data_IF_738484183540
#
_entry.id   IF_738484183540
#
_cell.length_a   1.000
_cell.length_b   1.000
_cell.length_c   1.000
_cell.angle_alpha   90.00
_cell.angle_beta   90.00
_cell.angle_gamma   90.00
#
_symmetry.space_group_name_H-M   'P 1'
#
loop_
_entity.id
_entity.type
_entity.pdbx_description
1 polymer ?
#
# COMPACT_ATOMS: atom_id res chain seq x y z
N UNK A 1 -14.77 41.85 45.12
CA UNK A 1 -13.98 40.44 45.20
C UNK A 1 -14.40 39.65 44.37
N UNK A 2 -13.74 39.89 43.39
CA UNK A 2 -13.92 39.39 41.69
C UNK A 2 -13.21 37.96 41.82
N UNK A 3 -13.71 36.50 41.48
CA UNK A 3 -13.73 35.23 41.73
C UNK A 3 -12.78 34.99 40.61
N UNK A 4 -11.30 34.60 40.75
CA UNK A 4 -10.52 33.97 40.18
C UNK A 4 -10.26 32.64 39.46
N UNK A 5 -11.88 32.09 39.99
CA UNK A 5 -11.82 30.53 39.41
C UNK A 5 -12.35 30.62 37.88
N UNK A 6 -12.14 31.38 37.08
CA UNK A 6 -12.98 30.67 35.72
C UNK A 6 -12.07 30.04 34.37
N UNK A 7 -10.42 30.97 34.52
CA UNK A 7 -9.60 30.07 33.68
C UNK A 7 -9.65 28.86 33.81
N UNK A 8 -8.97 27.92 34.92
CA UNK A 8 -9.20 26.37 35.69
C UNK A 8 -10.12 25.58 34.89
N UNK A 9 -12.19 26.15 35.09
CA UNK A 9 -12.86 25.65 34.47
C UNK A 9 -13.20 25.27 33.22
N UNK A 10 -12.68 26.77 32.47
CA UNK A 10 -12.61 26.55 31.25
C UNK A 10 -11.40 25.57 30.44
N UNK A 11 -10.40 25.80 31.09
CA UNK A 11 -9.24 24.50 30.09
C UNK A 11 -9.72 23.26 30.65
N UNK A 12 -9.83 22.73 31.99
CA UNK A 12 -10.55 21.60 32.59
C UNK A 12 -11.77 21.34 30.99
N UNK A 13 -12.74 21.99 31.30
CA UNK A 13 -13.88 21.66 30.18
C UNK A 13 -13.36 21.38 28.91
N UNK A 14 -12.34 21.95 28.30
CA UNK A 14 -11.63 21.96 26.71
C UNK A 14 -10.94 20.67 27.10
N UNK A 15 -9.85 20.02 27.88
CA UNK A 15 -9.33 19.37 28.26
C UNK A 15 -10.22 17.80 27.78
N UNK A 16 -11.44 18.03 28.78
CA UNK A 16 -12.62 16.63 28.64
C UNK A 16 -13.25 16.59 27.35
N UNK A 17 -13.22 17.81 26.74
CA UNK A 17 -13.93 17.82 25.31
C UNK A 17 -12.96 16.88 24.45
N UNK A 18 -11.42 17.49 24.19
CA UNK A 18 -10.11 16.73 23.40
C UNK A 18 -10.45 15.49 23.86
N UNK A 19 -10.40 15.40 24.88
CA UNK A 19 -10.01 13.66 25.60
C UNK A 19 -11.33 13.30 24.44
N UNK A 20 -12.29 13.70 24.81
CA UNK A 20 -14.06 12.93 24.80
C UNK A 20 -13.68 12.44 22.81
N UNK A 21 -13.40 13.62 21.96
CA UNK A 21 -12.86 13.57 20.95
C UNK A 21 -11.75 12.82 20.04
N UNK A 22 -10.75 12.80 20.83
CA UNK A 22 -9.52 11.73 20.55
C UNK A 22 -10.15 10.25 21.24
N UNK A 23 -10.88 9.75 21.64
CA UNK A 23 -11.45 8.97 22.03
C UNK A 23 -12.31 8.17 21.05
N UNK A 24 -13.27 9.02 20.49
CA UNK A 24 -14.02 8.53 19.56
C UNK A 24 -13.51 8.66 18.13
N UNK A 25 -12.30 9.38 17.88
CA UNK A 25 -11.38 9.18 16.75
C UNK A 25 -10.95 8.18 16.71
N UNK A 26 -10.34 7.62 17.56
CA UNK A 26 -9.34 6.47 17.79
C UNK A 26 -10.38 5.01 17.62
N UNK A 27 -11.53 5.37 18.15
CA UNK A 27 -12.78 4.42 18.27
C UNK A 27 -13.11 4.30 16.75
N UNK A 28 -12.89 5.28 16.20
CA UNK A 28 -13.72 4.72 14.48
C UNK A 28 -12.20 4.36 13.33
N UNK A 29 -11.34 4.75 14.11
CA UNK A 29 -10.12 4.44 12.81
C UNK A 29 -9.28 3.02 13.41
N UNK A 30 -9.99 2.19 14.70
CA UNK A 30 -9.74 0.90 15.17
C UNK A 30 -10.23 -0.04 14.07
N UNK A 31 -9.05 -0.98 13.47
CA UNK A 31 -9.38 -2.01 12.53
C UNK A 31 -9.03 -2.99 13.08
N UNK A 32 -9.65 -4.31 13.26
CA UNK A 32 -9.60 -6.01 13.40
C UNK A 32 -8.04 -6.31 12.60
N UNK A 33 -7.07 -6.83 13.72
CA UNK A 33 -6.42 -7.32 13.19
C UNK A 33 -6.28 -9.07 12.28
N UNK A 34 -7.32 -9.48 12.44
CA UNK A 34 -8.13 -10.20 11.38
C UNK A 34 -7.82 -9.67 9.65
N UNK A 35 -8.73 -8.36 10.11
CA UNK A 35 -8.71 -7.66 8.81
C UNK A 35 -7.39 -7.26 8.25
N UNK A 36 -6.22 -6.46 9.00
CA UNK A 36 -4.96 -6.65 8.70
C UNK A 36 -4.41 -7.63 7.94
N UNK A 37 -4.65 -8.71 8.61
CA UNK A 37 -3.80 -10.44 8.35
C UNK A 37 -4.35 -10.79 6.49
N UNK A 38 -5.96 -10.44 6.47
CA UNK A 38 -6.50 -11.03 5.43
C UNK A 38 -6.18 -9.82 4.00
N UNK A 39 -5.83 -8.34 4.57
CA UNK A 39 -5.39 -7.56 3.36
C UNK A 39 -3.89 -7.85 3.06
N UNK A 40 -2.98 -8.33 4.49
CA UNK A 40 -1.80 -8.75 4.02
C UNK A 40 -1.68 -9.55 2.86
N UNK A 41 -2.52 -10.80 3.21
CA UNK A 41 -2.79 -12.13 2.17
C UNK A 41 -2.90 -11.92 0.92
N UNK A 42 -4.01 -10.57 0.38
CA UNK A 42 -4.39 -10.14 -0.33
C UNK A 42 -3.72 -9.86 -1.27
N UNK A 43 -2.59 -8.41 -0.87
CA UNK A 43 -1.61 -7.85 -1.16
C UNK A 43 -0.48 -8.62 -1.49
N UNK A 44 0.13 -10.06 -0.77
CA UNK A 44 0.64 -10.86 -1.46
C UNK A 44 0.39 -11.97 -2.73
N UNK A 45 -0.62 -12.25 -2.61
CA UNK A 45 -1.16 -12.59 -3.55
C UNK A 45 -1.26 -11.82 -4.83
N UNK A 46 -1.87 -10.79 -4.96
CA UNK A 46 -1.92 -9.80 -5.94
C UNK A 46 -0.38 -9.58 -6.59
N UNK A 47 0.39 -9.35 -5.86
CA UNK A 47 1.50 -9.70 -6.39
C UNK A 47 2.29 -10.39 -7.05
N UNK A 48 2.20 -12.18 -6.84
CA UNK A 48 2.22 -12.93 -7.33
C UNK A 48 1.47 -12.70 -8.62
N UNK A 49 0.02 -12.82 -8.49
CA UNK A 49 -0.75 -12.51 -9.92
C UNK A 49 -0.45 -11.74 -11.05
N UNK A 50 -0.07 -10.48 -10.22
CA UNK A 50 0.43 -9.40 -11.35
C UNK A 50 1.63 -10.06 -12.32
N UNK A 51 2.82 -10.50 -11.01
CA UNK A 51 4.14 -10.96 -11.56
C UNK A 51 3.63 -11.94 -13.13
N UNK A 52 3.10 -12.84 -12.49
CA UNK A 52 2.55 -14.07 -13.49
C UNK A 52 1.72 -13.75 -14.90
N UNK A 53 0.88 -12.56 -14.43
CA UNK A 53 0.43 -11.72 -15.77
C UNK A 53 0.91 -11.08 -16.81
N UNK A 54 2.50 -10.43 -16.09
CA UNK A 54 3.08 -9.54 -16.91
C UNK A 54 4.28 -10.55 -17.44
N UNK A 55 4.58 -11.70 -16.81
CA UNK A 55 5.57 -12.82 -17.74
C UNK A 55 5.29 -13.33 -18.31
N UNK A 56 3.95 -13.25 -18.93
CA UNK A 56 3.46 -13.49 -20.03
C UNK A 56 4.28 -13.21 -21.55
N UNK A 57 4.33 -12.03 -21.33
CA UNK A 57 4.85 -11.12 -22.15
C UNK A 57 6.08 -10.52 -21.37
N UNK A 58 6.79 -10.79 -20.93
CA UNK A 58 8.15 -10.31 -20.18
C UNK A 58 8.86 -10.07 -21.25
N UNK A 59 9.91 -11.06 -22.49
CA UNK A 59 10.94 -10.34 -23.43
C UNK A 59 10.28 -8.89 -23.92
N UNK A 60 8.96 -8.92 -24.49
CA UNK A 60 8.07 -7.69 -24.86
C UNK A 60 8.41 -6.62 -24.60
N UNK A 61 8.29 -6.63 -23.47
CA UNK A 61 7.74 -5.78 -22.92
C UNK A 61 8.66 -4.84 -21.24
N UNK A 62 9.87 -5.94 -20.73
CA UNK A 62 10.25 -5.58 -19.63
C UNK A 62 11.93 -5.99 -20.13
N UNK A 63 12.18 -6.35 -21.34
CA UNK A 63 13.49 -6.39 -21.44
C UNK A 63 13.78 -5.42 -22.77
N UNK A 64 15.23 -4.92 -22.92
CA UNK A 64 15.49 -3.83 -24.08
C UNK A 64 15.93 -5.10 -25.23
N UNK A 65 15.47 -6.26 -25.35
CA UNK A 65 15.04 -6.91 -26.64
C UNK A 65 13.31 -6.71 -26.72
N UNK A 66 12.97 -6.11 -26.50
CA UNK A 66 11.48 -5.70 -26.31
C UNK A 66 10.83 -4.45 -27.35
N UNK A 67 10.14 -3.89 -26.75
CA UNK A 67 9.58 -2.31 -27.18
C UNK A 67 9.54 -1.50 -26.32
N UNK A 68 10.17 -1.11 -25.46
CA UNK A 68 10.31 -0.46 -24.03
C UNK A 68 11.61 -0.75 -23.94
N UNK A 69 12.77 -0.42 -24.32
CA UNK A 69 13.95 -0.57 -23.81
C UNK A 69 14.32 0.53 -22.38
N UNK A 70 15.61 0.34 -21.94
CA UNK A 70 15.35 0.80 -20.06
C UNK A 70 15.42 2.42 -20.57
N UNK A 71 15.79 2.95 -21.88
CA UNK A 71 16.33 4.31 -21.95
C UNK A 71 14.76 5.20 -21.80
N UNK A 72 14.05 4.78 -22.98
CA UNK A 72 12.74 4.56 -23.23
C UNK A 72 11.89 5.12 -21.83
N UNK A 73 11.82 3.67 -21.06
CA UNK A 73 11.28 3.76 -19.91
C UNK A 73 12.08 5.17 -18.81
N UNK A 74 13.86 5.20 -18.79
CA UNK A 74 14.34 6.62 -17.66
C UNK A 74 13.54 7.97 -18.89
N UNK A 75 13.70 7.52 -19.70
CA UNK A 75 12.90 9.03 -21.20
C UNK A 75 11.88 9.76 -20.09
N UNK A 76 10.71 8.40 -19.71
CA UNK A 76 9.40 9.09 -19.53
C UNK A 76 9.17 9.48 -17.52
N UNK A 77 9.82 8.06 -17.19
CA UNK A 77 9.95 8.43 -15.63
C UNK A 77 11.59 8.35 -15.14
N UNK A 78 11.78 9.24 -14.72
CA UNK A 78 13.11 9.39 -14.23
C UNK A 78 13.76 8.63 -13.39
N UNK A 79 12.79 8.23 -12.37
CA UNK A 79 12.87 7.13 -11.04
C UNK A 79 13.01 6.06 -11.81
N UNK A 80 13.04 5.45 -12.86
CA UNK A 80 13.13 4.32 -13.56
C UNK A 80 15.05 3.99 -13.33
N UNK A 81 15.97 4.86 -13.55
CA UNK A 81 17.03 4.81 -13.81
C UNK A 81 17.50 4.11 -12.22
N UNK A 82 16.72 4.31 -11.51
CA UNK A 82 16.86 4.08 -9.80
C UNK A 82 16.33 2.85 -9.47
N UNK A 83 16.10 2.40 -10.36
CA UNK A 83 15.13 0.99 -10.10
C UNK A 83 16.22 -0.53 -10.33
N UNK A 84 15.79 -1.30 -9.83
CA UNK A 84 16.54 -2.76 -9.78
C UNK A 84 16.24 -3.26 -11.14
N UNK A 85 15.00 -3.04 -11.73
CA UNK A 85 14.95 -3.21 -13.12
C UNK A 85 15.61 -2.34 -14.17
N UNK A 86 16.43 -1.61 -13.91
CA UNK A 86 16.41 -0.73 -14.42
C UNK A 86 17.98 -1.42 -14.90
N UNK A 87 18.59 -1.63 -14.00
CA UNK A 87 20.44 -2.67 -14.09
C UNK A 87 19.84 -4.17 -15.12
N UNK A 88 19.18 -4.71 -15.28
CA UNK A 88 19.15 -5.91 -15.16
C UNK A 88 17.77 -5.72 -16.32
N UNK A 89 18.53 -5.93 -17.83
CA UNK A 89 17.60 -5.58 -18.57
C UNK A 89 17.51 -6.81 -19.67
N UNK A 90 18.62 -8.37 -19.19
CA UNK A 90 18.46 -9.52 -19.94
C UNK A 90 17.41 -10.25 -19.87
N UNK A 91 16.71 -11.05 -20.49
CA UNK A 91 15.74 -12.16 -20.24
C UNK A 91 15.70 -12.59 -19.19
N UNK A 92 16.77 -13.36 -19.01
CA UNK A 92 17.04 -13.97 -17.91
C UNK A 92 16.96 -13.51 -16.60
N UNK A 93 17.77 -12.46 -16.46
CA UNK A 93 18.06 -11.41 -15.30
C UNK A 93 16.38 -10.99 -14.90
N UNK A 94 15.88 -10.60 -15.86
CA UNK A 94 14.46 -10.24 -15.89
C UNK A 94 13.24 -10.84 -15.19
N UNK A 95 13.70 -12.08 -15.75
CA UNK A 95 12.97 -13.64 -15.39
C UNK A 95 13.28 -13.95 -13.68
N UNK A 96 14.31 -14.03 -13.33
CA UNK A 96 15.08 -14.03 -12.07
C UNK A 96 13.93 -12.74 -11.21
N UNK A 97 14.34 -11.53 -11.19
CA UNK A 97 13.79 -10.63 -10.95
C UNK A 97 12.36 -10.95 -10.67
N UNK A 98 11.56 -11.28 -11.42
CA UNK A 98 10.32 -11.45 -11.48
C UNK A 98 9.88 -12.73 -10.55
N UNK A 99 10.75 -13.77 -10.50
CA UNK A 99 10.92 -14.88 -9.62
C UNK A 99 10.96 -14.27 -8.24
N UNK A 100 12.07 -13.42 -7.95
CA UNK A 100 12.16 -12.79 -6.56
C UNK A 100 11.12 -11.86 -5.75
N UNK A 101 10.75 -11.22 -7.21
CA UNK A 101 9.55 -10.46 -6.46
C UNK A 101 7.86 -11.58 -6.13
N UNK A 102 8.21 -12.27 -6.80
CA UNK A 102 6.83 -13.71 -6.55
C UNK A 102 6.79 -13.80 -5.21
N UNK A 103 8.26 -14.46 -4.70
CA UNK A 103 8.35 -14.86 -3.43
C UNK A 103 8.42 -14.24 -2.61
N UNK A 104 8.62 -12.84 -2.89
CA UNK A 104 8.38 -11.95 -1.62
C UNK A 104 7.12 -11.56 -1.30
N UNK A 105 5.97 -11.74 -2.64
CA UNK A 105 4.40 -11.73 -2.62
C UNK A 105 3.97 -13.26 -1.50
N UNK A 106 4.41 -14.39 -1.91
CA UNK A 106 4.07 -15.40 -1.88
C UNK A 106 4.61 -15.22 0.35
N UNK A 107 6.35 -14.61 0.63
CA UNK A 107 6.61 -14.65 1.87
C UNK A 107 5.64 -13.42 2.38
N UNK A 108 5.54 -12.42 1.85
CA UNK A 108 4.18 -11.54 2.06
C UNK A 108 2.88 -11.93 2.90
N UNK A 109 2.21 -12.87 1.85
CA UNK A 109 1.43 -13.35 2.27
C UNK A 109 1.35 -14.61 3.09
N UNK A 110 1.97 -15.31 3.62
CA UNK A 110 2.23 -16.06 4.31
C UNK A 110 2.57 -15.47 6.28
N UNK A 111 3.12 -14.21 6.13
CA UNK A 111 3.25 -13.28 7.23
C UNK A 111 4.77 -13.70 7.65
N UNK A 112 5.73 -13.72 6.75
CA UNK A 112 7.30 -14.28 6.97
C UNK A 112 8.08 -13.20 7.07
N UNK A 113 8.84 -12.54 7.91
CA UNK A 113 9.56 -10.86 7.97
C UNK A 113 8.41 -10.05 7.74
N UNK A 114 7.19 -9.90 8.06
CA UNK A 114 6.13 -9.12 7.63
C UNK A 114 6.85 -7.38 6.89
N UNK A 115 7.32 -6.95 8.12
CA UNK A 115 7.52 -5.73 7.92
C UNK A 115 8.97 -5.74 6.45
N UNK A 116 9.90 -6.16 6.84
CA UNK A 116 10.63 -5.92 5.90
C UNK A 116 10.52 -6.87 4.66
N UNK A 117 9.73 -7.87 4.08
CA UNK A 117 8.80 -8.03 2.82
C UNK A 117 8.14 -7.23 2.48
N UNK A 118 7.30 -6.29 3.34
CA UNK A 118 6.21 -5.32 2.95
C UNK A 118 7.33 -4.11 2.13
N UNK A 119 8.59 -3.72 2.80
CA UNK A 119 8.79 -2.85 2.01
C UNK A 119 10.12 -3.30 0.70
N UNK A 120 10.24 -4.41 0.73
CA UNK A 120 11.17 -4.66 -0.23
C UNK A 120 10.30 -5.41 -1.07
N UNK A 121 8.73 -5.53 -0.89
CA UNK A 121 7.13 -5.68 -1.83
C UNK A 121 7.36 -4.68 -2.57
N UNK A 122 7.07 -2.98 -1.82
CA UNK A 122 7.02 -1.98 -2.28
C UNK A 122 7.94 -1.32 -3.24
N UNK A 123 9.72 -1.75 -2.94
CA UNK A 123 10.60 -1.19 -3.73
C UNK A 123 10.25 -1.97 -5.46
N UNK A 124 10.11 -3.63 -4.81
CA UNK A 124 9.85 -4.62 -6.27
C UNK A 124 8.94 -4.47 -6.80
N UNK A 125 7.87 -3.84 -6.57
CA UNK A 125 6.71 -3.02 -7.23
C UNK A 125 6.84 -2.10 -7.80
N UNK A 126 7.02 -0.85 -7.31
CA UNK A 126 7.17 0.65 -7.87
C UNK A 126 8.60 0.18 -9.06
N UNK A 127 9.58 -0.51 -9.00
CA UNK A 127 10.59 -0.52 -9.52
C UNK A 127 10.05 -1.40 -11.02
N UNK A 128 8.95 -2.76 -10.65
CA UNK A 128 8.47 -3.11 -12.22
C UNK A 128 7.80 -1.99 -12.68
N UNK A 129 6.88 -1.26 -12.20
CA UNK A 129 5.87 -0.03 -12.71
C UNK A 129 6.80 1.04 -13.06
N UNK A 130 8.09 1.48 -13.34
CA UNK A 130 8.69 2.30 -13.39
C UNK A 130 9.51 1.60 -14.54
N UNK A 131 9.59 0.67 -14.41
CA UNK A 131 10.29 -0.07 -16.25
C UNK A 131 9.70 -0.03 -17.37
N UNK A 132 8.12 -0.27 -16.87
CA UNK A 132 7.60 -0.22 -18.15
C UNK A 132 6.14 0.81 -18.06
N UNK A 133 6.65 2.00 -18.17
CA UNK A 133 5.54 3.48 -17.23
C UNK A 133 4.15 3.53 -18.63
N UNK A 134 4.57 2.49 -19.87
CA UNK A 134 3.60 2.66 -20.85
C UNK A 134 2.24 2.22 -20.19
N UNK A 135 2.04 0.90 -19.56
CA UNK A 135 1.47 0.12 -19.27
C UNK A 135 0.20 0.42 -18.33
N UNK A 136 0.67 1.75 -17.91
CA UNK A 136 0.38 1.61 -15.88
C UNK A 136 -1.31 2.10 -16.09
N UNK A 137 -1.62 1.63 -15.11
CA UNK A 137 -3.59 1.99 -14.90
C UNK A 137 -3.35 2.92 -13.19
N UNK A 138 -4.90 3.17 -13.24
CA UNK A 138 -5.02 3.81 -11.75
C UNK A 138 -4.65 2.94 -10.73
N UNK A 139 -4.81 1.50 -11.05
CA UNK A 139 -4.64 0.46 -10.32
C UNK A 139 -3.65 0.24 -9.47
N UNK A 140 -2.43 -0.15 -10.78
CA UNK A 140 -1.05 0.20 -10.59
C UNK A 140 -1.08 1.25 -9.51
N UNK A 141 -1.22 2.56 -9.32
CA UNK A 141 -1.22 3.41 -8.81
C UNK A 141 -1.63 3.58 -6.77
N UNK A 142 -3.01 2.70 -7.11
CA UNK A 142 -3.29 2.60 -5.76
C UNK A 142 -2.66 1.17 -5.14
N UNK A 143 -2.01 0.14 -5.87
CA UNK A 143 -1.66 -1.39 -5.39
C UNK A 143 -0.39 -0.12 -4.32
N UNK A 144 0.90 0.67 -5.26
CA UNK A 144 1.53 1.01 -4.87
C UNK A 144 1.12 1.93 -3.54
N UNK A 145 0.75 2.47 -3.70
CA UNK A 145 0.56 3.71 -2.17
C UNK A 145 -0.80 2.47 -1.23
N UNK A 146 -1.17 2.00 -1.09
CA UNK A 146 -1.89 0.64 -0.53
C UNK A 146 -0.20 -0.35 0.27
N UNK A 147 0.19 -0.87 -0.82
CA UNK A 147 1.94 -1.58 -0.22
C UNK A 147 2.74 -0.02 0.67
N UNK A 148 2.52 1.10 0.19
CA UNK A 148 3.57 2.13 0.85
C UNK A 148 2.74 2.63 2.22
N UNK A 149 1.43 2.25 2.38
CA UNK A 149 0.41 2.40 3.83
C UNK A 149 0.67 1.14 4.50
N UNK A 150 0.95 -0.15 4.03
CA UNK A 150 1.17 -1.27 4.48
C UNK A 150 2.62 -1.23 5.33
N UNK A 151 3.73 -0.16 5.07
CA UNK A 151 4.96 -0.53 5.68
C UNK A 151 4.41 -0.43 7.14
N UNK A 152 3.46 0.74 7.31
CA UNK A 152 3.47 1.12 8.21
C UNK A 152 3.00 0.50 9.41
N UNK A 153 1.92 -0.19 9.03
CA UNK A 153 0.88 -1.09 9.62
C UNK A 153 1.36 -2.78 10.49
N UNK A 154 1.35 -2.91 11.04
CA UNK A 154 1.80 -4.44 12.08
C UNK A 154 0.42 -5.28 11.56
N UNK A 155 1.27 -5.85 10.28
CA UNK A 155 0.28 -6.68 8.91
C UNK A 155 0.78 -8.16 9.88
N UNK A 156 1.84 -8.70 10.66
CA UNK A 156 2.27 -9.95 10.98
C UNK A 156 1.27 -10.02 12.52
N UNK A 157 0.25 -9.54 13.13
CA UNK A 157 -0.47 -9.72 14.15
C UNK A 157 -0.79 -10.92 13.82
N UNK A 158 -1.24 -11.09 13.09
CA UNK A 158 -2.41 -12.77 12.83
C UNK A 158 -2.24 -13.61 11.65
N UNK A 159 -2.47 -15.24 11.50
CA UNK A 159 -2.45 -15.78 9.90
C UNK A 159 -0.80 -15.61 10.07
N UNK A 160 0.01 -15.31 10.80
CA UNK A 160 1.18 -15.22 9.96
C UNK A 160 2.49 -16.46 10.64
N UNK A 161 3.37 -16.15 10.13
CA UNK A 161 4.42 -17.02 10.70
C UNK A 161 5.02 -15.99 11.43
N UNK A 162 5.08 -15.26 11.35
CA UNK A 162 5.35 -13.66 12.68
C UNK A 162 4.93 -14.16 14.03
N UNK A 163 3.47 -14.46 13.41
CA UNK A 163 2.62 -14.27 15.04
C UNK A 163 2.66 -15.53 15.52
N UNK A 164 3.01 -16.85 15.25
CA UNK A 164 3.62 -17.93 15.63
C UNK A 164 4.88 -18.04 16.00
N UNK A 165 5.77 -17.79 15.85
CA UNK A 165 7.33 -17.61 16.35
C UNK A 165 7.21 -16.43 17.18
N UNK A 166 6.35 -15.45 17.98
CA UNK A 166 6.53 -14.48 18.60
C UNK A 166 6.02 -14.74 19.61
N UNK A 167 6.13 -14.96 20.98
CA UNK A 167 6.31 -14.64 22.17
C UNK A 167 5.14 -13.75 22.51
N UNK A 168 4.93 -12.31 21.76
CA UNK A 168 4.04 -11.26 22.09
C UNK A 168 2.31 -11.43 22.54
N UNK A 169 1.85 -10.72 23.31
CA UNK A 169 0.26 -11.11 23.50
C UNK A 169 -0.53 -10.96 22.24
N UNK A 170 -1.26 -11.50 21.49
CA UNK A 170 -1.64 -10.99 20.10
C UNK A 170 -3.05 -9.58 20.26
N UNK A 171 -2.99 -8.74 19.64
CA UNK A 171 -3.58 -7.51 20.13
C UNK A 171 -4.79 -8.19 19.00
N UNK A 172 -5.98 -7.83 19.26
CA UNK A 172 -6.85 -7.60 18.53
C UNK A 172 -7.47 -6.93 18.04
N UNK A 173 -6.99 -5.48 17.92
CA UNK A 173 -7.88 -4.40 17.15
C UNK A 173 -6.35 -3.42 17.33
N UNK A 174 -6.31 -2.44 16.24
CA UNK A 174 -5.42 -1.25 16.26
C UNK A 174 -6.04 -0.17 15.93
N UNK A 175 -5.70 0.92 16.91
CA UNK A 175 -6.03 2.22 16.08
C UNK A 175 -4.63 3.03 16.42
N UNK A 176 -4.03 3.29 15.32
CA UNK A 176 -3.04 4.23 14.74
C UNK A 176 -3.09 5.25 13.76
N UNK A 177 -2.52 5.58 13.74
CA UNK A 177 -1.94 7.15 12.34
C UNK A 177 -2.27 6.29 11.34
N UNK A 178 -1.52 5.39 10.97
CA UNK A 178 -1.72 4.43 9.84
C UNK A 178 -2.96 3.75 9.03
N UNK A 179 -3.79 3.21 10.70
CA UNK A 179 -4.68 2.90 10.29
C UNK A 179 -5.97 3.68 9.47
N UNK A 180 -6.05 4.91 10.03
CA UNK A 180 -6.60 6.52 10.06
C UNK A 180 -6.08 6.72 8.41
N UNK A 181 -4.60 6.47 8.06
CA UNK A 181 -4.29 6.88 6.64
C UNK A 181 -5.22 5.77 5.83
N UNK A 182 -5.03 4.82 6.01
CA UNK A 182 -5.61 3.74 5.07
C UNK A 182 -7.36 3.58 5.09
N UNK A 183 -8.05 3.91 5.60
CA UNK A 183 -9.35 3.93 5.74
C UNK A 183 -9.67 5.52 5.03
N UNK A 184 -8.63 6.38 5.38
CA UNK A 184 -9.36 7.78 4.75
C UNK A 184 -8.39 7.76 3.14
N UNK A 185 -7.63 7.03 2.53
CA UNK A 185 -7.72 6.88 1.23
C UNK A 185 -8.53 5.95 0.75
N UNK A 186 -9.30 5.24 1.47
CA UNK A 186 -10.68 4.35 0.51
C UNK A 186 -11.82 5.35 0.32
N UNK A 187 -11.39 6.27 1.61
CA UNK A 187 -12.79 7.31 1.44
C UNK A 187 -12.28 8.31 -0.04
N UNK A 188 -11.28 8.89 0.32
CA UNK A 188 -10.91 9.47 -0.20
C UNK A 188 -10.87 9.30 -1.69
N UNK A 189 -10.64 7.97 -2.16
CA UNK A 189 -10.77 7.17 -3.29
C UNK A 189 -12.18 7.42 -3.71
N UNK A 190 -13.06 6.99 -3.38
CA UNK A 190 -14.73 6.75 -3.08
C UNK A 190 -15.07 8.34 -3.45
N UNK A 191 -14.75 8.71 -3.17
CA UNK A 191 -15.24 10.79 -3.02
C UNK A 191 -14.51 11.28 -4.57
N UNK A 192 -13.36 11.19 -4.74
CA UNK A 192 -12.80 11.60 -6.08
C UNK A 192 -13.20 10.65 -7.35
N UNK A 193 -13.54 9.30 -7.12
CA UNK A 193 -14.06 8.85 -7.93
C UNK A 193 -15.87 9.09 -8.34
N UNK A 194 -16.25 9.25 -7.50
CA UNK A 194 -17.54 10.04 -7.58
C UNK A 194 -18.10 11.21 -7.78
N UNK A 195 -17.25 12.21 -7.73
CA UNK A 195 -17.13 13.47 -8.11
C UNK A 195 -16.46 13.29 -9.53
N UNK A 196 -15.43 12.52 -10.55
CA UNK A 196 -15.34 12.45 -11.58
C UNK A 196 -16.79 11.62 -12.54
N UNK A 197 -17.41 10.81 -11.82
CA UNK A 197 -18.74 10.18 -12.48
C UNK A 197 -19.94 11.39 -12.78
N UNK A 198 -19.95 12.11 -11.39
CA UNK A 198 -20.85 13.18 -11.56
C UNK A 198 -20.48 14.26 -12.63
N UNK A 199 -19.19 14.40 -13.23
CA UNK A 199 -18.67 15.80 -13.49
C UNK A 199 -18.37 15.02 -14.96
N UNK A 200 -18.80 13.93 -15.28
CA UNK A 200 -18.25 13.08 -17.04
C UNK A 200 -19.27 13.23 -17.83
N UNK A 201 -19.22 13.70 -19.16
CA UNK A 201 -20.56 13.39 -19.82
C UNK A 201 -21.43 12.35 -20.11
N UNK A 202 -20.28 11.40 -20.46
CA UNK A 202 -20.06 9.69 -20.62
C UNK A 202 -21.18 9.13 -19.42
N UNK A 203 -20.51 9.30 -18.18
CA UNK A 203 -21.48 8.84 -17.38
C UNK A 203 -22.75 8.95 -16.80
N UNK A 204 -23.17 10.50 -17.03
CA UNK A 204 -24.24 11.52 -17.09
C UNK A 204 -25.35 10.99 -17.99
N UNK A 205 -24.62 10.61 -19.49
CA UNK A 205 -25.52 10.10 -20.52
C UNK A 205 -26.12 8.72 -20.15
N UNK A 206 -25.17 8.17 -19.67
CA UNK A 206 -25.25 6.36 -19.84
C UNK A 206 -24.77 6.25 -21.13
N UNK A 207 -24.09 6.34 -22.26
CA UNK A 207 -23.53 5.17 -22.87
C UNK A 207 -22.14 4.92 -22.67
#
# INVERSE_FOLDING_TARGET
MVSRATPVRIRQGAEAVARRVAVGARERVRIDTRSLAAFRIALGLLIVADVLLRSRNLTRFYTDDGVVPVELAVAAESVAAYSPYAFVTSPRGVTVLFAITALVGVALAVGYYTRPMTLVALVLVVSLDARNPFVLSFADVLFATLLALAVLLPLGERWSIDAVTSDRPRRESIASVATAHVLGQMVIMDVVNGYHKTTSELWRSGE
#
